data_IF_898162769301
#
_entry.id   IF_898162769301
#
_cell.length_a   1.000
_cell.length_b   1.000
_cell.length_c   1.000
_cell.angle_alpha   90.00
_cell.angle_beta   90.00
_cell.angle_gamma   90.00
#
_symmetry.space_group_name_H-M   'P 1'
#
loop_
_entity.id
_entity.type
_entity.pdbx_description
1 polymer ?
#
# COMPACT_ATOMS: atom_id res chain seq x y z
N UNK A 1 16.61 -12.02 4.23
CA UNK A 1 15.35 -11.26 4.37
C UNK A 1 14.77 -11.48 5.57
N UNK A 2 13.64 -12.73 5.37
CA UNK A 2 12.70 -13.27 6.46
C UNK A 2 13.39 -13.54 7.69
N UNK A 3 14.68 -14.03 7.74
CA UNK A 3 15.38 -13.57 9.65
C UNK A 3 15.50 -12.52 9.96
N UNK A 4 15.36 -11.57 9.16
CA UNK A 4 15.43 -9.98 9.67
C UNK A 4 14.15 -9.53 10.17
N UNK A 5 13.24 -9.88 9.46
CA UNK A 5 11.93 -9.92 9.71
C UNK A 5 11.38 -10.39 11.08
N UNK A 6 11.44 -11.61 11.24
CA UNK A 6 11.34 -12.71 12.45
C UNK A 6 12.12 -12.18 13.36
N UNK A 7 13.16 -11.15 12.93
CA UNK A 7 13.80 -10.77 14.40
C UNK A 7 13.26 -9.59 15.08
N UNK A 8 12.01 -8.42 13.99
CA UNK A 8 11.57 -7.76 14.33
C UNK A 8 10.47 -8.04 15.60
N UNK A 9 9.93 -9.44 15.21
CA UNK A 9 8.67 -9.98 15.69
C UNK A 9 8.80 -10.21 17.27
N UNK A 10 10.31 -10.92 17.19
CA UNK A 10 10.83 -12.02 17.95
C UNK A 10 11.58 -10.41 19.06
N UNK A 11 11.64 -9.39 18.52
CA UNK A 11 12.35 -8.33 19.77
C UNK A 11 10.85 -7.89 20.55
N UNK A 12 9.95 -7.41 19.52
CA UNK A 12 8.35 -7.01 19.89
C UNK A 12 8.06 -7.97 21.02
N UNK A 13 8.17 -9.49 21.06
CA UNK A 13 7.54 -10.10 22.15
C UNK A 13 8.60 -10.34 22.82
N UNK A 14 9.99 -10.46 23.12
CA UNK A 14 11.01 -10.20 24.24
C UNK A 14 10.65 -9.59 25.07
N UNK A 15 10.87 -10.37 26.61
CA UNK A 15 10.68 -9.63 27.80
C UNK A 15 11.81 -10.03 28.40
N UNK A 16 12.42 -9.20 29.64
CA UNK A 16 13.52 -9.28 30.60
C UNK A 16 13.41 -10.67 31.10
N UNK A 17 12.19 -11.86 31.06
CA UNK A 17 12.22 -13.13 31.77
C UNK A 17 12.83 -14.07 30.69
N UNK A 18 12.01 -13.76 29.20
CA UNK A 18 12.29 -13.87 28.27
C UNK A 18 13.11 -13.65 26.75
N UNK A 19 14.21 -13.80 26.42
CA UNK A 19 14.59 -13.22 25.94
C UNK A 19 15.02 -13.73 24.25
N UNK A 20 14.29 -13.21 23.54
CA UNK A 20 13.69 -13.59 21.86
C UNK A 20 14.99 -12.96 21.05
N UNK A 21 16.67 -13.05 21.48
CA UNK A 21 17.46 -12.49 20.35
C UNK A 21 17.79 -13.49 19.28
N UNK A 22 17.66 -14.66 19.23
CA UNK A 22 18.16 -15.57 18.60
C UNK A 22 18.23 -15.44 17.20
N UNK A 23 17.45 -15.04 16.55
CA UNK A 23 17.34 -13.86 14.80
C UNK A 23 17.84 -12.84 14.94
N UNK A 24 18.53 -11.73 15.61
CA UNK A 24 19.06 -10.62 15.66
C UNK A 24 20.49 -10.58 14.90
N UNK A 25 20.97 -10.06 14.07
CA UNK A 25 22.34 -10.07 13.41
C UNK A 25 23.21 -9.59 14.69
N UNK A 26 24.32 -10.80 14.37
CA UNK A 26 25.75 -10.74 15.11
C UNK A 26 26.57 -9.26 14.48
N UNK A 27 27.53 -8.97 15.64
CA UNK A 27 28.57 -8.27 15.41
C UNK A 27 28.28 -6.78 14.92
N UNK A 28 29.94 -5.70 14.91
CA UNK A 28 29.51 -4.31 14.98
C UNK A 28 28.48 -3.91 14.21
N UNK A 29 28.13 -4.53 13.23
CA UNK A 29 27.01 -3.84 12.13
C UNK A 29 25.70 -4.36 12.57
N UNK A 30 25.36 -5.17 13.66
CA UNK A 30 24.29 -5.42 14.23
C UNK A 30 23.41 -4.27 14.87
N UNK A 31 21.85 -3.94 14.40
CA UNK A 31 21.22 -3.07 14.63
C UNK A 31 20.37 -3.14 15.97
N UNK A 32 20.41 -4.60 16.45
CA UNK A 32 20.02 -4.73 17.95
C UNK A 32 20.81 -4.35 18.83
N UNK A 33 20.40 -3.68 19.26
CA UNK A 33 21.37 -2.38 20.97
C UNK A 33 21.14 -3.51 22.32
N UNK A 34 20.44 -4.55 21.80
CA UNK A 34 19.58 -5.44 22.93
C UNK A 34 20.43 -7.12 23.13
N UNK A 35 21.89 -6.83 23.03
CA UNK A 35 22.91 -7.95 24.01
C UNK A 35 22.56 -6.72 24.80
N UNK A 36 22.21 -6.31 25.34
CA UNK A 36 22.10 -5.81 26.73
C UNK A 36 20.84 -5.97 27.60
N UNK A 37 20.93 -6.04 29.02
CA UNK A 37 20.14 -6.82 30.18
C UNK A 37 18.67 -5.91 30.05
N UNK A 38 18.30 -5.07 29.38
CA UNK A 38 16.98 -4.28 29.66
C UNK A 38 16.15 -4.14 28.54
N UNK A 39 15.44 -4.89 28.34
CA UNK A 39 13.97 -4.52 27.61
C UNK A 39 12.99 -3.24 27.33
N UNK A 40 13.20 -2.51 25.96
CA UNK A 40 12.49 -1.25 26.62
C UNK A 40 11.19 -1.47 26.28
N UNK A 41 10.33 -2.42 25.45
CA UNK A 41 9.08 -2.60 24.80
C UNK A 41 8.81 -3.99 25.88
N UNK A 42 8.10 -4.35 27.21
CA UNK A 42 7.43 -5.39 27.72
C UNK A 42 5.83 -5.51 27.09
N UNK A 43 5.86 -5.49 26.17
CA UNK A 43 4.15 -5.56 24.97
C UNK A 43 3.86 -6.85 25.61
N UNK A 44 2.93 -7.22 25.52
CA UNK A 44 1.92 -8.41 25.51
C UNK A 44 2.20 -8.86 24.33
N UNK A 45 2.35 -10.61 24.08
CA UNK A 45 2.53 -11.12 22.97
C UNK A 45 1.67 -10.56 21.87
N UNK A 46 1.80 -10.21 20.98
CA UNK A 46 0.90 -10.09 19.99
C UNK A 46 0.21 -10.98 19.56
N UNK A 47 -1.20 -11.15 18.88
CA UNK A 47 -1.75 -12.43 19.05
C UNK A 47 -1.34 -12.97 17.89
N UNK A 48 -1.10 -14.53 17.45
CA UNK A 48 -0.82 -15.47 17.31
C UNK A 48 -1.49 -15.09 15.42
N UNK A 49 -2.21 -14.09 15.36
CA UNK A 49 -3.29 -13.53 13.47
C UNK A 49 -1.91 -12.53 13.61
N UNK A 50 -0.90 -12.24 14.32
CA UNK A 50 -0.28 -10.77 13.60
C UNK A 50 0.73 -11.27 12.81
N UNK A 51 1.33 -12.98 12.76
CA UNK A 51 2.44 -13.69 12.43
C UNK A 51 1.89 -13.84 10.68
N UNK A 52 0.73 -13.62 10.18
CA UNK A 52 0.40 -13.33 8.77
C UNK A 52 0.81 -12.37 7.97
N UNK A 53 0.86 -11.21 8.84
CA UNK A 53 1.49 -10.12 8.39
C UNK A 53 2.69 -9.95 8.30
N UNK A 54 3.64 -10.74 8.80
CA UNK A 54 4.95 -10.67 8.87
C UNK A 54 5.37 -11.26 7.16
N UNK A 55 4.41 -12.00 7.06
CA UNK A 55 4.38 -13.12 6.01
C UNK A 55 3.84 -12.71 4.69
N UNK A 56 3.21 -12.07 4.53
CA UNK A 56 2.89 -10.68 3.35
C UNK A 56 4.48 -9.53 3.04
N UNK A 57 5.37 -9.35 4.30
CA UNK A 57 6.00 -8.35 3.88
C UNK A 57 7.14 -8.91 3.21
N UNK A 58 7.50 -10.37 2.70
CA UNK A 58 8.24 -11.54 1.86
C UNK A 58 7.75 -11.27 0.68
N UNK A 59 6.52 -10.72 0.50
CA UNK A 59 6.31 -10.50 -1.06
C UNK A 59 6.52 -9.12 -1.85
N UNK A 60 6.82 -8.32 -0.72
CA UNK A 60 7.18 -6.45 -0.48
C UNK A 60 8.67 -6.91 -1.02
N UNK A 61 9.79 -7.97 -1.18
CA UNK A 61 11.02 -8.24 -1.50
C UNK A 61 11.34 -8.21 -2.81
N UNK A 62 10.10 -8.63 -3.75
CA UNK A 62 10.04 -9.22 -4.84
C UNK A 62 9.44 -7.04 -5.53
N UNK A 63 9.65 -6.43 -5.03
CA UNK A 63 9.00 -5.21 -5.85
C UNK A 63 7.38 -4.92 -5.97
N UNK A 64 7.11 -6.19 -5.60
CA UNK A 64 5.24 -6.23 -5.77
C UNK A 64 4.94 -5.77 -4.60
N UNK A 65 4.52 -4.43 -4.68
CA UNK A 65 3.91 -3.26 -3.78
C UNK A 65 3.11 -4.16 -3.26
N UNK A 66 3.25 -3.88 -1.63
CA UNK A 66 1.86 -4.40 -0.59
C UNK A 66 0.75 -3.40 -1.63
N UNK A 67 -0.55 -4.32 -1.35
CA UNK A 67 -1.55 -3.87 -1.63
C UNK A 67 -1.72 -3.04 -2.31
N UNK A 68 -2.63 -3.00 -3.66
CA UNK A 68 -3.73 -2.15 -4.69
C UNK A 68 -4.79 -1.51 -3.63
N UNK A 69 -5.43 -2.21 -2.76
CA UNK A 69 -5.83 -1.50 -1.52
C UNK A 69 -5.66 -0.47 -1.03
N UNK A 70 -4.22 0.37 -0.84
CA UNK A 70 -3.74 1.07 -0.22
C UNK A 70 -4.38 2.34 -1.25
N UNK A 71 -4.63 2.25 -2.36
CA UNK A 71 -5.13 3.60 -3.14
C UNK A 71 -6.91 3.06 -2.89
N UNK A 72 -7.33 1.77 -2.64
CA UNK A 72 -8.54 2.12 -2.49
C UNK A 72 -8.52 2.75 -0.91
N UNK A 73 -7.94 2.19 -0.11
CA UNK A 73 -8.34 2.86 1.01
C UNK A 73 -8.10 4.35 1.36
N UNK A 74 -7.06 5.15 0.67
CA UNK A 74 -7.19 6.54 0.61
C UNK A 74 -8.27 7.32 0.04
N UNK A 75 -9.12 6.35 -0.68
CA UNK A 75 -10.61 7.01 -1.07
C UNK A 75 -11.49 6.50 0.07
N UNK A 76 -11.74 5.28 0.20
CA UNK A 76 -12.51 5.07 0.76
C UNK A 76 -12.53 5.87 2.41
N UNK A 77 -11.07 6.41 3.05
CA UNK A 77 -10.87 7.49 4.21
C UNK A 77 -11.27 8.61 3.46
N UNK A 78 -11.77 8.96 2.38
CA UNK A 78 -11.72 10.12 1.91
C UNK A 78 -13.86 10.67 2.00
N UNK A 79 -13.96 9.69 2.29
CA UNK A 79 -15.44 9.97 2.22
C UNK A 79 -16.60 9.59 2.86
N UNK A 80 -16.41 10.23 4.17
CA UNK A 80 -17.55 10.02 4.98
C UNK A 80 -17.71 8.97 6.27
N UNK A 81 -18.68 9.23 7.07
CA UNK A 81 -18.97 8.91 8.41
C UNK A 81 -19.83 7.89 9.20
N UNK A 82 -20.28 7.26 7.75
CA UNK A 82 -21.24 6.38 8.08
C UNK A 82 -21.41 4.98 7.15
N UNK A 83 -21.81 3.84 7.10
CA UNK A 83 -21.57 2.55 6.71
C UNK A 83 -22.34 2.85 5.54
N UNK A 84 -23.45 3.66 5.13
CA UNK A 84 -24.57 3.38 4.41
C UNK A 84 -23.25 5.01 2.82
N UNK A 85 -22.57 4.92 3.40
CA UNK A 85 -21.77 6.93 2.86
C UNK A 85 -20.98 5.80 2.48
N UNK A 86 -20.15 5.26 3.11
CA UNK A 86 -18.85 4.81 2.49
C UNK A 86 -19.71 3.01 1.58
N UNK A 87 -20.78 2.30 1.50
CA UNK A 87 -21.28 1.98 0.21
C UNK A 87 -21.54 2.93 -1.13
N UNK A 88 -21.70 3.78 -0.89
CA UNK A 88 -22.27 4.65 -1.79
C UNK A 88 -20.94 5.23 -2.59
N UNK A 89 -19.91 5.72 -1.50
CA UNK A 89 -18.63 6.11 -2.20
C UNK A 89 -17.73 4.95 -2.91
N UNK A 90 -17.84 3.69 -2.21
CA UNK A 90 -17.50 2.55 -3.12
C UNK A 90 -18.25 1.96 -4.40
N UNK A 91 -19.15 2.30 -4.52
CA UNK A 91 -20.57 1.63 -5.57
C UNK A 91 -19.87 3.36 -6.81
N UNK A 92 -19.43 4.29 -6.07
CA UNK A 92 -19.48 5.76 -7.02
C UNK A 92 -17.63 5.48 -7.57
N UNK A 93 -16.88 5.44 -7.01
CA UNK A 93 -15.46 4.96 -7.03
C UNK A 93 -15.32 3.99 -8.38
N UNK A 94 -15.78 2.53 -7.90
CA UNK A 94 -16.18 1.75 -8.84
C UNK A 94 -16.55 2.79 -10.69
N UNK A 95 -17.79 3.17 -10.60
CA UNK A 95 -18.20 3.49 -11.48
C UNK A 95 -17.35 4.38 -12.04
N UNK A 96 -16.67 5.36 -11.28
CA UNK A 96 -15.38 6.40 -11.52
C UNK A 96 -14.50 5.60 -12.40
N UNK A 97 -13.91 4.67 -12.28
CA UNK A 97 -12.74 4.28 -12.27
C UNK A 97 -12.97 3.32 -13.70
N UNK A 98 -14.00 2.79 -13.74
CA UNK A 98 -14.02 2.10 -15.05
C UNK A 98 -14.94 2.58 -16.55
N UNK A 99 -16.36 3.66 -16.17
CA UNK A 99 -17.22 4.44 -16.98
C UNK A 99 -16.35 5.80 -17.03
N UNK A 100 -15.27 6.05 -16.15
CA UNK A 100 -15.27 7.16 -16.51
C UNK A 100 -15.55 8.65 -15.39
N UNK A 101 -14.95 9.65 -14.97
CA UNK A 101 -15.66 10.46 -13.98
C UNK A 101 -16.87 11.25 -14.27
N UNK A 102 -16.27 11.79 -15.76
CA UNK A 102 -17.72 12.39 -16.38
C UNK A 102 -18.84 11.73 -16.51
N UNK A 103 -18.87 10.62 -17.60
CA UNK A 103 -19.82 9.95 -17.44
C UNK A 103 -20.82 8.92 -16.23
N UNK A 104 -19.71 8.61 -15.09
CA UNK A 104 -20.46 8.05 -14.09
C UNK A 104 -21.31 9.29 -13.30
N UNK A 105 -20.13 10.42 -13.20
CA UNK A 105 -21.40 11.30 -12.22
C UNK A 105 -22.47 12.17 -13.35
N UNK A 106 -22.40 12.01 -14.43
CA UNK A 106 -23.71 12.31 -14.96
C UNK A 106 -24.68 11.51 -14.97
N UNK A 107 -24.41 10.52 -15.07
CA UNK A 107 -25.44 8.95 -14.63
C UNK A 107 -26.16 9.47 -13.31
N UNK A 108 -25.51 9.19 -12.36
CA UNK A 108 -25.50 9.54 -11.19
C UNK A 108 -26.66 10.88 -11.06
N UNK A 109 -25.99 11.87 -11.35
CA UNK A 109 -27.04 12.92 -11.14
C UNK A 109 -28.16 13.21 -12.03
N UNK A 110 -28.15 12.23 -13.25
CA UNK A 110 -29.69 12.33 -13.86
C UNK A 110 -30.23 11.35 -13.21
N UNK A 111 -30.12 10.09 -12.56
CA UNK A 111 -30.86 9.45 -11.92
C UNK A 111 -31.35 10.13 -10.52
N UNK A 112 -30.60 10.94 -9.69
CA UNK A 112 -30.74 12.18 -8.90
C UNK A 112 -31.68 13.03 -9.02
N UNK A 113 -32.27 13.24 -10.63
CA UNK A 113 -33.29 14.10 -11.05
C UNK A 113 -32.39 15.35 -11.13
N UNK A 114 -31.00 15.60 -10.72
CA UNK A 114 -30.61 16.87 -10.93
C UNK A 114 -29.58 17.16 -12.79
N UNK A 115 -29.46 18.30 -12.66
CA UNK A 115 -28.96 19.04 -14.03
C UNK A 115 -27.15 18.61 -13.58
N UNK A 116 -26.55 18.14 -14.42
CA UNK A 116 -25.17 18.73 -14.40
C UNK A 116 -24.17 20.09 -15.10
N UNK A 117 -24.21 20.69 -13.50
CA UNK A 117 -23.50 22.23 -14.18
C UNK A 117 -22.47 22.37 -15.27
N UNK A 118 -21.78 23.17 -15.65
CA UNK A 118 -21.09 23.13 -16.90
C UNK A 118 -19.66 22.93 -16.23
N UNK A 119 -19.58 23.94 -15.48
CA UNK A 119 -18.33 23.62 -14.79
C UNK A 119 -17.74 22.84 -13.64
N UNK A 120 -19.24 22.13 -13.04
CA UNK A 120 -18.70 20.60 -12.69
C UNK A 120 -18.01 19.68 -14.04
N UNK A 121 -18.99 19.68 -14.99
CA UNK A 121 -18.61 18.76 -16.38
C UNK A 121 -17.62 18.81 -16.63
N UNK A 122 -16.84 20.30 -16.50
CA UNK A 122 -15.41 20.69 -17.24
C UNK A 122 -14.41 19.77 -16.40
N UNK A 123 -14.86 20.29 -15.18
CA UNK A 123 -14.10 19.77 -13.77
C UNK A 123 -13.68 17.94 -14.18
N UNK A 124 -14.68 17.45 -14.27
CA UNK A 124 -14.98 15.67 -14.18
C UNK A 124 -13.59 15.35 -15.74
N UNK A 125 -14.21 16.01 -16.60
CA UNK A 125 -13.40 15.65 -18.05
C UNK A 125 -12.01 16.06 -17.78
N UNK A 126 -11.27 17.08 -16.72
CA UNK A 126 -9.98 17.38 -16.47
C UNK A 126 -9.41 16.06 -15.28
N UNK A 127 -10.77 15.79 -14.70
CA UNK A 127 -9.52 15.40 -13.67
C UNK A 127 -9.39 13.28 -14.49
N UNK A 128 -10.33 13.05 -15.33
CA UNK A 128 -10.53 11.96 -16.65
C UNK A 128 -8.97 12.11 -17.25
N UNK A 129 -8.72 13.62 -17.61
CA UNK A 129 -7.70 13.67 -18.25
C UNK A 129 -6.29 13.44 -17.25
N UNK A 130 -6.23 14.08 -15.89
CA UNK A 130 -5.39 13.77 -15.32
C UNK A 130 -4.91 12.37 -14.92
N UNK A 131 -6.18 11.66 -15.06
CA UNK A 131 -6.09 10.44 -14.33
C UNK A 131 -5.16 9.09 -15.62
N UNK A 132 -5.36 9.74 -16.84
CA UNK A 132 -5.14 8.92 -18.57
C UNK A 132 -3.54 9.49 -18.28
N UNK A 133 -3.22 10.14 -18.40
CA UNK A 133 -1.62 11.11 -18.45
C UNK A 133 -1.00 10.80 -17.02
N UNK A 134 -1.13 10.43 -16.14
CA UNK A 134 -0.90 9.75 -14.91
C UNK A 134 -0.60 8.31 -15.18
N UNK A 135 -1.37 7.75 -15.65
CA UNK A 135 -0.95 6.29 -15.94
C UNK A 135 -0.33 5.71 -16.70
N UNK A 136 -0.80 6.87 -18.19
CA UNK A 136 0.24 6.74 -19.39
C UNK A 136 1.79 7.01 -19.17
N UNK A 137 2.34 7.89 -18.04
CA UNK A 137 3.66 8.38 -17.15
C UNK A 137 4.02 7.09 -16.19
N UNK A 138 3.22 6.55 -15.61
CA UNK A 138 3.26 5.22 -15.01
C UNK A 138 3.82 4.56 -15.50
N UNK A 139 3.29 4.20 -16.61
CA UNK A 139 3.40 2.96 -17.73
C UNK A 139 4.91 2.93 -18.32
N UNK A 140 5.06 4.01 -18.93
CA UNK A 140 6.44 4.95 -19.25
C UNK A 140 7.38 4.18 -18.50
N UNK A 141 7.40 5.19 -17.59
CA UNK A 141 8.76 4.69 -16.23
C UNK A 141 8.86 3.30 -16.03
N UNK A 142 7.89 2.55 -15.69
CA UNK A 142 7.76 0.78 -15.59
C UNK A 142 8.77 0.15 -16.83
N UNK A 143 8.01 0.60 -17.91
CA UNK A 143 9.10 0.16 -18.84
C UNK A 143 10.82 0.43 -19.13
N UNK A 144 10.36 1.80 -18.30
CA UNK A 144 11.78 2.54 -18.68
C UNK A 144 12.54 1.60 -17.28
N UNK A 145 12.25 1.25 -16.38
CA UNK A 145 12.62 0.47 -15.21
C UNK A 145 12.83 -1.11 -15.57
N UNK A 146 12.17 -1.32 -16.25
CA UNK A 146 11.94 -2.52 -16.93
C UNK A 146 13.17 -2.99 -17.94
N UNK A 147 13.61 -2.29 -18.64
CA UNK A 147 14.71 -2.06 -19.70
C UNK A 147 15.92 -1.78 -19.23
N UNK A 148 15.74 -1.08 -18.48
CA UNK A 148 17.51 -0.62 -17.13
C UNK A 148 17.37 -2.10 -16.74
N UNK A 149 16.62 -2.83 -16.06
CA UNK A 149 16.83 -4.06 -15.31
C UNK A 149 17.44 -5.07 -16.53
N UNK A 150 16.68 -5.36 -17.85
CA UNK A 150 16.91 -6.09 -18.42
C UNK A 150 18.79 -5.89 -18.73
N UNK A 151 18.93 -4.67 -19.05
CA UNK A 151 20.34 -4.71 -19.58
C UNK A 151 21.54 -4.47 -18.41
N UNK A 152 21.30 -4.54 -17.26
CA UNK A 152 22.40 -5.05 -15.93
C UNK A 152 22.18 -6.48 -16.17
N UNK A 153 21.11 -7.09 -16.12
CA UNK A 153 21.25 -8.53 -16.37
C UNK A 153 22.29 -9.04 -17.03
N UNK A 154 21.69 -8.59 -18.51
CA UNK A 154 22.68 -8.97 -19.74
C UNK A 154 24.13 -8.25 -19.47
N UNK A 155 24.23 -7.65 -18.95
CA UNK A 155 26.00 -7.02 -18.77
C UNK A 155 26.53 -6.97 -17.43
N UNK A 156 25.96 -7.86 -16.93
CA UNK A 156 26.56 -8.51 -15.64
C UNK A 156 27.30 -10.48 -16.31
N UNK A 157 27.19 -10.77 -16.92
CA UNK A 157 27.08 -11.87 -17.94
C UNK A 157 28.76 -11.90 -18.43
N UNK A 158 29.65 -10.85 -17.90
CA UNK A 158 30.83 -10.75 -18.56
C UNK A 158 31.55 -11.27 -17.35
#
# INVERSE_FOLDING_TARGET
>A
MHKAVMATYYHVTSKDVVSNHGLCPTGADSWCRQNAPKHRYNLPPPPMSARPCFLLLERCQHSKTQNSHESLHSVIWSLHASLHSVEAALAEAVMRFNARSQLASSKILQELNMTVGALSSTRMAEKDRRRTNDSSRRRTSAENVQRTLKKRHLGGAR
#
